data_IF_955479962371
#
_entry.id   IF_955479962371
#
_cell.length_a   1.000
_cell.length_b   1.000
_cell.length_c   1.000
_cell.angle_alpha   90.00
_cell.angle_beta   90.00
_cell.angle_gamma   90.00
#
_symmetry.space_group_name_H-M   'P 1'
#
loop_
_entity.id
_entity.type
_entity.pdbx_description
1 polymer ?
#
# COMPACT_ATOMS: atom_id res chain seq x y z
N UNK A 1 -0.74 17.95 30.69
CA UNK A 1 -0.77 16.72 29.76
C UNK A 1 -0.61 16.42 28.45
N UNK A 2 0.40 16.59 27.41
CA UNK A 2 0.51 16.35 25.84
C UNK A 2 0.38 15.15 25.58
N UNK A 3 -0.75 15.06 24.68
CA UNK A 3 -0.69 13.81 24.50
C UNK A 3 0.16 13.59 22.86
N UNK A 4 1.09 13.61 23.04
CA UNK A 4 1.68 13.21 21.61
C UNK A 4 1.83 12.02 20.95
N UNK A 5 1.02 12.07 19.85
CA UNK A 5 1.14 10.83 18.80
C UNK A 5 2.08 11.31 17.68
N UNK A 6 3.44 10.73 17.37
CA UNK A 6 4.38 11.28 16.39
C UNK A 6 3.73 10.15 15.34
N UNK A 7 2.82 11.44 14.33
CA UNK A 7 2.14 11.36 12.83
C UNK A 7 3.55 11.84 12.01
N UNK A 8 4.44 11.86 12.13
CA UNK A 8 5.42 11.77 10.91
C UNK A 8 6.04 10.20 10.62
N UNK A 9 6.48 9.46 11.97
CA UNK A 9 7.27 8.33 11.58
C UNK A 9 5.85 7.41 10.64
N UNK A 10 4.78 7.54 11.04
CA UNK A 10 3.79 6.99 10.85
C UNK A 10 3.34 6.88 9.17
N UNK A 11 3.42 8.53 8.99
CA UNK A 11 3.12 9.17 7.07
C UNK A 11 4.42 8.35 6.44
N UNK A 12 5.39 8.37 6.97
CA UNK A 12 6.75 7.99 6.37
C UNK A 12 7.00 6.80 6.20
N UNK A 13 6.47 5.69 7.43
CA UNK A 13 6.39 4.17 7.19
C UNK A 13 4.90 3.54 5.79
N UNK A 14 3.91 4.47 6.34
CA UNK A 14 3.14 4.14 4.94
C UNK A 14 3.51 4.78 3.89
N UNK A 15 4.14 5.65 3.11
CA UNK A 15 4.78 6.46 1.63
C UNK A 15 6.32 5.10 1.72
N UNK A 16 6.74 4.49 2.20
CA UNK A 16 7.53 3.43 1.91
C UNK A 16 7.23 2.26 1.58
N UNK A 17 5.99 1.72 2.18
CA UNK A 17 5.25 0.69 2.00
C UNK A 17 4.49 0.84 0.37
N UNK A 18 4.16 2.41 0.46
CA UNK A 18 3.09 2.54 -1.15
C UNK A 18 4.37 2.35 -2.22
N UNK A 19 5.51 2.90 -2.15
CA UNK A 19 6.81 2.65 -3.03
C UNK A 19 6.82 1.26 -3.40
N UNK A 20 6.97 0.57 -2.15
CA UNK A 20 7.59 -1.34 -1.92
C UNK A 20 6.26 -2.01 -2.54
N UNK A 21 5.26 -1.36 -2.83
CA UNK A 21 4.11 -1.99 -3.62
C UNK A 21 3.93 -1.93 -5.05
N UNK A 22 4.40 -0.53 -5.45
CA UNK A 22 4.44 -0.14 -6.05
C UNK A 22 5.50 -0.78 -7.42
N UNK A 23 6.49 -0.88 -6.16
CA UNK A 23 8.30 -1.86 -7.25
C UNK A 23 7.27 -3.60 -7.56
N UNK A 24 6.93 -3.67 -6.59
CA UNK A 24 6.00 -5.54 -6.79
C UNK A 24 5.62 -5.35 -7.86
N UNK A 25 4.71 -4.23 -8.04
CA UNK A 25 3.70 -4.45 -9.11
C UNK A 25 4.03 -4.03 -10.76
N UNK A 26 5.71 -3.59 -10.81
CA UNK A 26 6.38 -3.30 -11.61
C UNK A 26 7.37 -4.42 -12.05
N UNK A 27 7.45 -5.27 -10.81
CA UNK A 27 8.23 -6.60 -11.37
C UNK A 27 7.50 -7.58 -11.66
N UNK A 28 6.13 -7.54 -11.06
CA UNK A 28 4.96 -8.61 -11.59
C UNK A 28 4.62 -8.39 -13.16
N UNK A 29 4.45 -7.01 -13.31
CA UNK A 29 4.21 -6.57 -15.39
C UNK A 29 5.34 -6.83 -16.10
N UNK A 30 6.79 -6.90 -15.12
CA UNK A 30 7.86 -7.29 -15.82
C UNK A 30 8.04 -8.99 -16.00
N UNK A 31 7.71 -9.85 -15.22
CA UNK A 31 7.43 -10.86 -15.17
C UNK A 31 6.76 -11.71 -16.40
N UNK A 32 5.52 -10.21 -16.60
CA UNK A 32 4.61 -11.20 -17.07
C UNK A 32 4.76 -10.60 -18.61
N UNK A 33 5.84 -9.87 -19.37
CA UNK A 33 5.88 -9.68 -20.15
C UNK A 33 7.38 -10.75 -20.79
N UNK A 34 8.31 -11.56 -19.47
CA UNK A 34 8.88 -12.07 -20.52
C UNK A 34 8.21 -13.63 -20.71
N UNK A 35 7.05 -14.02 -19.47
CA UNK A 35 6.04 -15.20 -19.78
C UNK A 35 5.56 -15.26 -21.08
N UNK A 36 5.34 -13.50 -21.68
CA UNK A 36 4.30 -13.66 -22.67
C UNK A 36 5.12 -14.53 -23.95
N UNK A 37 6.46 -14.00 -23.88
CA UNK A 37 7.50 -14.81 -25.43
C UNK A 37 7.34 -16.36 -24.78
N UNK A 38 7.79 -16.75 -23.33
CA UNK A 38 7.49 -18.16 -23.01
C UNK A 38 6.29 -18.88 -23.33
N UNK A 39 5.37 -18.41 -23.38
CA UNK A 39 3.64 -18.72 -23.42
C UNK A 39 3.71 -19.59 -24.42
N UNK A 40 4.16 -19.60 -25.25
CA UNK A 40 4.31 -20.44 -26.89
C UNK A 40 4.88 -22.08 -26.69
N UNK A 41 5.85 -21.94 -25.47
CA UNK A 41 6.45 -23.26 -25.21
C UNK A 41 5.87 -23.60 -24.66
N UNK A 42 4.61 -23.18 -23.29
CA UNK A 42 4.40 -24.02 -22.33
C UNK A 42 3.09 -24.61 -22.82
N UNK A 43 3.72 -25.60 -22.34
CA UNK A 43 2.17 -26.98 -22.59
C UNK A 43 1.19 -26.75 -21.13
N UNK A 44 0.07 -27.13 -21.24
CA UNK A 44 -1.30 -26.44 -21.10
C UNK A 44 -1.41 -26.07 -19.16
N UNK A 45 -0.68 -27.28 -18.13
CA UNK A 45 -0.27 -27.36 -17.07
C UNK A 45 0.26 -26.15 -16.99
N UNK A 46 1.61 -25.76 -18.03
CA UNK A 46 2.86 -24.84 -17.00
C UNK A 46 1.89 -23.44 -17.26
N UNK A 47 0.67 -23.05 -18.12
CA UNK A 47 -0.01 -22.10 -18.72
C UNK A 47 -1.16 -21.91 -17.30
N UNK A 48 -1.71 -22.85 -17.09
CA UNK A 48 -3.06 -23.05 -16.24
C UNK A 48 -2.34 -22.66 -14.42
N UNK A 49 -0.98 -23.54 -13.99
CA UNK A 49 0.16 -22.94 -12.75
C UNK A 49 0.42 -21.26 -12.85
N UNK A 50 0.51 -20.80 -14.19
CA UNK A 50 0.82 -19.51 -14.43
C UNK A 50 -0.25 -18.42 -14.19
N UNK A 51 -1.78 -19.06 -15.22
CA UNK A 51 -2.44 -17.93 -15.24
C UNK A 51 -2.83 -17.97 -13.48
N UNK A 52 -2.79 -19.18 -12.55
CA UNK A 52 -2.87 -18.97 -11.10
C UNK A 52 -2.25 -18.25 -10.55
N UNK A 53 -1.19 -18.61 -10.80
CA UNK A 53 -0.33 -17.53 -9.82
C UNK A 53 -0.41 -16.17 -10.29
N UNK A 54 -0.51 -15.77 -11.38
CA UNK A 54 -0.75 -14.14 -11.59
C UNK A 54 -1.70 -14.07 -11.24
N UNK A 55 -3.21 -14.35 -11.03
CA UNK A 55 -4.15 -13.84 -10.49
C UNK A 55 -3.84 -13.45 -9.31
N UNK A 56 -3.42 -14.74 -8.39
CA UNK A 56 -3.11 -14.42 -7.21
C UNK A 56 -1.90 -13.36 -6.45
N UNK A 57 -0.92 -13.22 -7.11
CA UNK A 57 -0.09 -12.43 -6.95
C UNK A 57 -0.98 -10.72 -7.32
N UNK A 58 -1.70 -10.79 -8.44
CA UNK A 58 -2.44 -9.22 -8.62
C UNK A 58 -3.12 -9.19 -7.61
N UNK A 59 -3.90 -10.04 -6.97
CA UNK A 59 -5.19 -9.70 -5.90
C UNK A 59 -4.13 -9.02 -4.83
N UNK A 60 -3.27 -10.22 -4.60
CA UNK A 60 -2.47 -9.73 -3.48
C UNK A 60 -1.88 -8.12 -3.60
N UNK A 61 -1.54 -7.94 -5.01
CA UNK A 61 -0.76 -6.37 -4.89
C UNK A 61 -2.02 -5.11 -4.55
N UNK A 62 -3.54 -5.75 -5.01
CA UNK A 62 -4.26 -4.89 -5.55
C UNK A 62 -5.06 -4.37 -3.80
N UNK A 63 -4.84 -6.02 -3.08
CA UNK A 63 -5.19 -6.03 -1.54
C UNK A 63 -4.89 -5.07 -0.57
N UNK A 64 -2.87 -4.89 -0.86
CA UNK A 64 -1.76 -4.21 -0.64
C UNK A 64 -2.25 -2.78 -0.34
N UNK A 65 -2.20 -2.43 -1.85
CA UNK A 65 -2.86 -0.88 -2.17
C UNK A 65 -3.82 -0.39 -1.69
N UNK A 66 -4.74 -1.46 -1.68
CA UNK A 66 -6.60 -0.80 -0.80
C UNK A 66 -6.09 -0.37 0.50
N UNK A 67 -5.49 -1.56 1.18
CA UNK A 67 -5.04 -1.63 2.88
C UNK A 67 -3.94 -0.23 2.70
N UNK A 68 -2.95 0.16 2.24
CA UNK A 68 -1.95 1.22 2.15
C UNK A 68 -2.77 2.44 2.44
N UNK A 69 -3.64 2.78 1.21
CA UNK A 69 -4.46 3.78 1.20
C UNK A 69 -5.91 4.17 2.48
N UNK A 70 -5.91 2.95 2.61
CA UNK A 70 -6.75 2.96 3.97
C UNK A 70 -6.10 3.46 4.85
N UNK A 71 -4.93 2.94 5.33
CA UNK A 71 -3.86 3.74 6.33
C UNK A 71 -3.35 4.79 6.72
N UNK A 72 -3.20 5.66 4.97
CA UNK A 72 -2.92 6.59 4.55
C UNK A 72 -3.61 7.57 5.23
N UNK A 73 -5.35 6.93 4.80
CA UNK A 73 -6.28 8.19 5.49
C UNK A 73 -6.56 7.84 6.34
N UNK A 74 -6.24 7.32 7.09
CA UNK A 74 -6.68 7.22 8.65
C UNK A 74 -5.33 7.69 9.44
N UNK A 75 -4.08 7.92 8.91
CA UNK A 75 -3.45 8.66 9.10
C UNK A 75 -3.48 10.68 9.40
N UNK A 76 -4.04 10.35 8.26
CA UNK A 76 -4.28 12.27 8.00
C UNK A 76 -5.53 12.17 8.58
N UNK A 77 -6.15 11.62 8.82
CA UNK A 77 -7.50 11.65 10.15
C UNK A 77 -7.74 11.93 11.31
N UNK A 78 -6.49 11.43 11.92
CA UNK A 78 -5.55 10.86 13.18
C UNK A 78 -5.14 12.56 13.10
N UNK A 79 -3.77 13.23 12.54
CA UNK A 79 -3.75 14.14 13.00
C UNK A 79 -4.15 15.34 12.30
N UNK A 80 -5.40 15.44 11.74
CA UNK A 80 -6.41 16.63 11.93
C UNK A 80 -6.94 16.61 13.07
N UNK A 81 -7.27 15.54 14.18
CA UNK A 81 -7.99 15.51 14.74
C UNK A 81 -7.03 15.95 15.83
N UNK A 82 -5.83 15.29 15.92
CA UNK A 82 -4.87 15.87 17.32
C UNK A 82 -4.41 17.37 17.08
N UNK A 83 -4.43 18.10 15.91
CA UNK A 83 -4.34 19.55 15.58
C UNK A 83 -5.55 20.25 15.98
N UNK A 84 -6.85 19.80 15.38
CA UNK A 84 -8.35 20.25 16.50
C UNK A 84 -8.17 20.40 18.13
N UNK A 85 -7.67 19.29 18.50
CA UNK A 85 -7.88 19.56 20.08
C UNK A 85 -6.77 19.64 20.35
N UNK A 86 -5.53 19.55 19.98
CA UNK A 86 -4.81 21.06 20.17
C UNK A 86 -5.28 22.86 20.21
N UNK A 87 -5.42 22.55 19.32
CA UNK A 87 -6.44 24.22 19.08
C UNK A 87 -7.29 24.54 20.30
N UNK A 88 -8.03 23.75 20.39
CA UNK A 88 -9.25 23.61 21.01
C UNK A 88 -8.82 23.92 22.86
N UNK A 89 -8.06 23.51 22.97
CA UNK A 89 -6.90 23.41 23.98
C UNK A 89 -6.30 24.44 24.83
N UNK A 90 -5.89 25.44 23.29
CA UNK A 90 -5.09 26.24 23.50
C UNK A 90 -6.04 27.08 23.67
N UNK A 91 -7.36 27.66 23.29
CA UNK A 91 -8.35 28.29 23.24
C UNK A 91 -8.94 28.46 24.32
N UNK A 92 -8.91 27.82 25.44
CA UNK A 92 -9.16 27.04 26.77
C UNK A 92 -8.49 28.28 27.66
N UNK A 93 -7.40 28.35 27.04
CA UNK A 93 -6.16 28.88 28.40
C UNK A 93 -5.83 30.13 27.55
N UNK A 94 -6.54 30.95 26.44
CA UNK A 94 -6.26 32.33 26.14
C UNK A 94 -6.97 33.19 26.56
#
# INVERSE_FOLDING_TARGET
MRIRVDHEPLAQSIAVLADTAQRIRDLLDGLDAEVSGLRQQWTGHAQEAYVRAQHEWTDCADAMQSALTSAATAAVRAQARTREAEAHVAGLWS
#
